data_IF_636718701932
#
_entry.id   IF_636718701932
#
_cell.length_a   1.000
_cell.length_b   1.000
_cell.length_c   1.000
_cell.angle_alpha   90.00
_cell.angle_beta   90.00
_cell.angle_gamma   90.00
#
_symmetry.space_group_name_H-M   'P 1'
#
loop_
_entity.id
_entity.type
_entity.pdbx_description
1 polymer ?
#
# COMPACT_ATOMS: atom_id res chain seq x y z
N UNK A 1 -59.20 -68.81 -14.24
CA UNK A 1 -59.88 -69.32 -13.64
C UNK A 1 -59.53 -69.57 -12.07
N UNK A 2 -59.67 -68.82 -11.27
CA UNK A 2 -59.65 -68.53 -9.34
C UNK A 2 -57.74 -68.35 -9.30
N UNK A 3 -57.59 -68.33 -8.52
CA UNK A 3 -57.68 -67.20 -7.54
C UNK A 3 -55.91 -67.42 -6.71
N UNK A 4 -55.89 -65.91 -5.70
CA UNK A 4 -55.59 -65.78 -4.78
C UNK A 4 -53.91 -66.09 -3.76
N UNK A 5 -53.38 -65.57 -3.25
CA UNK A 5 -52.66 -65.54 -2.04
C UNK A 5 -51.32 -64.34 -1.99
N UNK A 6 -51.80 -63.79 -1.02
CA UNK A 6 -50.72 -62.10 -1.08
C UNK A 6 -49.24 -62.41 0.30
N UNK A 7 -49.09 -61.62 0.06
CA UNK A 7 -48.16 -60.72 1.33
C UNK A 7 -46.85 -59.63 0.80
N UNK A 8 -47.08 -58.70 0.80
CA UNK A 8 -46.35 -57.61 2.00
C UNK A 8 -44.72 -58.15 1.95
N UNK A 9 -43.70 -56.57 1.96
CA UNK A 9 -43.83 -55.63 2.28
C UNK A 9 -42.49 -54.44 1.99
N UNK A 10 -43.02 -53.14 1.76
CA UNK A 10 -41.92 -51.90 1.50
C UNK A 10 -40.74 -51.67 1.45
N UNK A 11 -40.65 -50.99 0.37
CA UNK A 11 -39.04 -50.44 0.10
C UNK A 11 -39.05 -49.06 0.86
N UNK A 12 -37.39 -49.13 1.16
CA UNK A 12 -36.77 -48.37 1.99
C UNK A 12 -36.27 -47.08 0.87
N UNK A 13 -36.79 -45.81 0.97
CA UNK A 13 -36.58 -44.55 0.40
C UNK A 13 -35.40 -43.71 1.31
N UNK A 14 -34.25 -43.51 0.99
CA UNK A 14 -33.48 -42.61 2.33
C UNK A 14 -33.73 -41.04 2.23
N UNK A 15 -33.64 -40.31 3.61
CA UNK A 15 -34.32 -39.25 4.16
C UNK A 15 -32.72 -38.08 4.04
N UNK A 16 -33.26 -37.19 3.47
CA UNK A 16 -32.12 -36.43 3.27
C UNK A 16 -32.17 -35.89 4.80
N UNK A 17 -30.75 -35.34 5.46
CA UNK A 17 -30.42 -34.93 6.57
C UNK A 17 -29.56 -33.09 6.30
N UNK A 18 -29.98 -32.26 6.38
CA UNK A 18 -29.32 -30.77 6.55
C UNK A 18 -28.98 -30.38 7.71
N UNK A 19 -27.86 -30.23 7.74
CA UNK A 19 -27.46 -29.01 9.11
C UNK A 19 -25.96 -29.85 9.84
N UNK A 20 -25.25 -29.21 9.98
CA UNK A 20 -24.83 -27.69 10.51
C UNK A 20 -23.94 -27.90 11.10
N UNK A 21 -22.63 -27.35 11.23
CA UNK A 21 -21.79 -27.45 12.35
C UNK A 21 -20.30 -26.77 11.73
N UNK A 22 -20.08 -25.83 11.61
CA UNK A 22 -19.19 -24.66 11.86
C UNK A 22 -18.62 -25.12 13.29
N UNK A 23 -17.35 -26.12 12.94
CA UNK A 23 -16.14 -25.92 13.85
C UNK A 23 -14.90 -25.31 13.12
N UNK A 24 -15.05 -23.52 13.71
CA UNK A 24 -13.93 -22.66 13.86
C UNK A 24 -12.14 -23.47 14.16
N UNK A 25 -11.77 -23.37 13.52
CA UNK A 25 -10.14 -24.44 13.87
C UNK A 25 -9.57 -22.57 14.73
N UNK A 26 -9.75 -22.76 15.49
CA UNK A 26 -8.65 -21.68 16.36
C UNK A 26 -7.19 -22.53 16.55
N UNK A 27 -6.46 -21.24 15.31
CA UNK A 27 -5.18 -21.68 15.51
C UNK A 27 -4.74 -21.11 16.58
N UNK A 28 -4.22 -21.32 18.01
CA UNK A 28 -3.84 -20.72 18.61
C UNK A 28 -2.30 -20.40 18.39
N UNK A 29 -1.35 -19.77 17.83
CA UNK A 29 -0.42 -19.22 17.78
C UNK A 29 0.31 -18.47 18.97
N UNK A 30 1.11 -19.61 19.77
CA UNK A 30 2.04 -19.22 20.72
C UNK A 30 3.78 -19.12 20.18
N UNK A 31 3.71 -18.42 19.67
CA UNK A 31 5.71 -17.74 19.41
C UNK A 31 5.35 -16.99 20.10
N UNK A 32 6.27 -16.37 20.74
CA UNK A 32 6.93 -14.58 21.38
C UNK A 32 7.07 -14.10 20.61
N UNK A 33 6.34 -13.35 19.92
CA UNK A 33 7.33 -12.93 18.76
C UNK A 33 7.94 -11.97 20.02
N UNK A 34 9.47 -12.15 18.68
CA UNK A 34 10.61 -11.09 18.79
C UNK A 34 10.23 -9.79 19.22
N UNK A 35 10.47 -9.27 20.14
CA UNK A 35 9.91 -7.54 20.02
C UNK A 35 10.72 -7.13 18.88
N UNK A 36 9.77 -6.20 18.11
CA UNK A 36 10.63 -5.42 17.06
C UNK A 36 11.61 -4.51 17.59
N UNK A 37 12.60 -4.09 17.33
CA UNK A 37 13.67 -3.56 17.58
C UNK A 37 13.20 -1.75 18.00
N UNK A 38 12.07 -1.58 17.09
CA UNK A 38 11.85 -0.20 17.07
C UNK A 38 10.10 0.21 17.34
N UNK A 39 9.75 -1.02 18.66
CA UNK A 39 8.53 -1.00 18.92
C UNK A 39 8.45 0.10 20.44
N UNK A 40 9.72 0.87 20.49
CA UNK A 40 9.59 1.85 21.04
C UNK A 40 10.21 3.24 20.54
N UNK A 41 9.99 3.04 19.27
CA UNK A 41 9.89 4.25 18.19
C UNK A 41 11.57 4.43 18.02
N UNK A 42 12.32 5.70 17.08
CA UNK A 42 13.04 5.94 16.66
C UNK A 42 13.83 6.50 17.83
N UNK A 43 15.40 6.39 18.03
CA UNK A 43 15.80 7.68 19.24
C UNK A 43 16.04 9.06 18.49
N UNK A 44 16.57 9.77 18.83
CA UNK A 44 16.58 11.60 18.55
C UNK A 44 17.54 11.21 17.50
N UNK A 45 18.69 10.64 17.58
CA UNK A 45 19.48 10.23 16.25
C UNK A 45 19.28 10.21 15.19
N UNK A 46 17.90 9.17 15.15
CA UNK A 46 17.27 8.64 14.35
C UNK A 46 16.44 9.79 13.31
N UNK A 47 15.88 10.70 14.79
CA UNK A 47 15.16 11.38 14.07
C UNK A 47 15.90 12.80 13.47
N UNK A 48 16.91 12.42 14.30
CA UNK A 48 17.85 13.70 13.69
C UNK A 48 18.60 13.59 12.42
N UNK A 49 18.80 12.43 12.25
CA UNK A 49 19.22 12.00 10.71
C UNK A 49 18.13 11.99 9.31
N UNK A 50 16.81 11.61 9.65
CA UNK A 50 15.70 11.61 8.85
C UNK A 50 15.44 13.13 8.44
N UNK A 51 15.32 13.51 9.54
CA UNK A 51 15.02 15.42 9.40
C UNK A 51 15.99 15.87 8.38
N UNK A 52 17.86 15.42 8.50
CA UNK A 52 18.89 15.82 7.63
C UNK A 52 18.57 15.45 6.27
N UNK A 53 18.55 14.32 6.12
CA UNK A 53 19.07 13.38 4.74
C UNK A 53 17.63 13.81 4.35
N UNK A 54 16.24 13.21 4.82
CA UNK A 54 15.29 13.42 3.96
C UNK A 54 14.95 12.22 3.44
N UNK A 55 15.56 10.78 3.94
CA UNK A 55 15.56 9.46 3.95
C UNK A 55 15.68 8.78 5.38
N UNK A 56 15.59 7.56 5.67
CA UNK A 56 16.23 6.76 6.28
C UNK A 56 15.54 5.50 6.50
N UNK A 57 17.15 4.28 6.33
CA UNK A 57 16.64 2.99 6.42
C UNK A 57 16.81 2.65 7.79
N UNK A 58 15.78 1.69 8.24
CA UNK A 58 15.50 1.05 9.40
C UNK A 58 15.83 -0.52 9.57
N UNK A 59 17.10 -1.13 9.25
CA UNK A 59 17.33 -2.93 9.16
C UNK A 59 16.52 -3.10 10.27
N UNK A 60 15.90 -4.45 9.81
CA UNK A 60 15.01 -5.79 11.03
C UNK A 60 13.77 -4.85 11.19
N UNK A 61 13.06 -3.92 10.80
CA UNK A 61 12.02 -3.29 11.29
C UNK A 61 10.90 -4.29 11.07
N UNK A 62 10.43 -4.98 10.23
CA UNK A 62 9.32 -6.34 9.88
C UNK A 62 10.20 -7.83 10.07
N UNK A 63 9.59 -8.46 10.96
CA UNK A 63 10.39 -10.02 11.01
C UNK A 63 10.02 -10.11 10.41
N UNK A 64 10.32 -11.49 9.82
CA UNK A 64 10.29 -12.89 8.81
C UNK A 64 8.76 -13.37 8.78
N UNK A 65 7.97 -13.23 9.93
CA UNK A 65 6.80 -13.83 9.76
C UNK A 65 5.76 -12.56 9.21
N UNK A 66 5.61 -10.99 9.02
CA UNK A 66 5.47 -10.35 9.00
C UNK A 66 5.37 -10.08 7.40
N UNK A 67 6.68 -10.37 7.02
CA UNK A 67 7.23 -10.37 5.78
C UNK A 67 6.63 -11.32 4.93
N UNK A 68 6.79 -12.42 4.98
CA UNK A 68 6.09 -13.63 4.47
C UNK A 68 4.75 -13.52 4.43
N UNK A 69 3.48 -12.77 5.63
CA UNK A 69 2.55 -13.10 4.86
C UNK A 69 2.01 -11.98 4.30
N UNK A 70 2.64 -11.10 3.99
CA UNK A 70 2.29 -10.12 3.66
C UNK A 70 2.68 -10.22 1.74
N UNK A 71 3.73 -11.23 1.85
CA UNK A 71 3.95 -11.82 0.23
C UNK A 71 2.90 -12.62 0.07
N UNK A 72 3.02 -14.18 1.03
CA UNK A 72 1.65 -14.65 0.85
C UNK A 72 0.44 -13.93 0.42
N UNK A 73 -0.13 -12.91 1.03
CA UNK A 73 -1.11 -11.99 0.90
C UNK A 73 -1.56 -11.64 -0.93
N UNK A 74 -0.42 -11.18 -1.03
CA UNK A 74 -0.26 -10.58 -1.93
C UNK A 74 -0.15 -11.43 -3.23
N UNK A 75 0.51 -12.89 -3.20
CA UNK A 75 0.06 -13.91 -4.26
C UNK A 75 -1.47 -13.69 -4.20
N UNK A 76 -2.18 -14.47 -2.73
CA UNK A 76 -3.47 -14.92 -2.77
C UNK A 76 -4.47 -13.81 -3.58
N UNK A 77 -3.90 -12.30 -3.85
CA UNK A 77 -4.85 -11.14 -4.34
C UNK A 77 -4.60 -11.76 -5.42
N UNK A 78 -3.25 -11.54 -5.93
CA UNK A 78 -3.29 -11.79 -7.87
C UNK A 78 -3.88 -13.05 -8.33
N UNK A 79 -3.40 -14.17 -7.88
CA UNK A 79 -4.31 -15.66 -7.69
C UNK A 79 -5.80 -15.37 -7.72
N UNK A 80 -6.34 -14.84 -7.25
CA UNK A 80 -7.91 -14.43 -7.09
C UNK A 80 -8.28 -14.07 -8.21
N UNK A 81 -7.80 -12.56 -8.81
CA UNK A 81 -7.92 -11.51 -9.68
C UNK A 81 -8.36 -11.62 -10.70
N UNK A 82 -9.50 -11.37 -11.21
CA UNK A 82 -9.41 -11.70 -12.64
C UNK A 82 -9.23 -10.77 -13.69
N UNK A 83 -8.28 -10.73 -14.46
CA UNK A 83 -7.58 -9.74 -15.57
C UNK A 83 -8.62 -9.67 -16.84
N UNK A 84 -9.53 -10.34 -16.68
CA UNK A 84 -11.07 -10.12 -17.98
C UNK A 84 -11.71 -9.76 -17.08
N UNK A 85 -12.24 -9.32 -16.43
CA UNK A 85 -12.92 -8.28 -15.58
C UNK A 85 -12.77 -6.72 -15.62
N UNK A 86 -11.53 -6.73 -15.61
CA UNK A 86 -10.59 -5.04 -15.68
C UNK A 86 -10.33 -5.09 -16.68
N UNK A 87 -9.67 -6.02 -17.81
CA UNK A 87 -9.91 -5.64 -19.26
C UNK A 87 -10.82 -4.87 -19.91
N UNK A 88 -12.46 -5.88 -19.51
CA UNK A 88 -13.88 -5.60 -19.86
C UNK A 88 -13.68 -3.77 -19.45
N UNK A 89 -12.70 -3.65 -18.37
CA UNK A 89 -13.34 -2.14 -18.32
C UNK A 89 -12.04 -1.11 -19.42
N UNK A 90 -10.79 -1.69 -19.48
CA UNK A 90 -10.26 -1.19 -20.56
C UNK A 90 -10.64 -1.05 -21.92
N UNK A 91 -11.32 -2.32 -22.37
CA UNK A 91 -11.60 -2.54 -23.45
C UNK A 91 -12.94 -2.20 -24.49
N UNK A 92 -13.30 -1.00 -23.79
CA UNK A 92 -15.16 -1.07 -24.51
C UNK A 92 -14.19 0.06 -25.53
N UNK A 93 -13.99 -0.75 -26.88
CA UNK A 93 -13.33 -0.17 -28.23
C UNK A 93 -14.59 1.60 -28.21
N UNK A 94 -13.62 2.40 -27.95
CA UNK A 94 -14.07 3.98 -27.99
C UNK A 94 -13.37 4.79 -28.30
N UNK A 95 -13.50 5.75 -28.70
CA UNK A 95 -11.77 6.70 -29.08
C UNK A 95 -10.91 7.04 -28.65
N UNK A 96 -9.72 7.16 -28.68
CA UNK A 96 -8.39 7.69 -27.80
C UNK A 96 -8.68 8.35 -26.77
N UNK A 97 -9.72 9.07 -26.48
CA UNK A 97 -10.25 10.18 -25.51
C UNK A 97 -10.42 9.40 -24.37
N UNK A 98 -11.66 8.55 -25.08
CA UNK A 98 -12.38 7.94 -23.63
C UNK A 98 -11.84 6.53 -23.25
N UNK A 99 -10.42 6.19 -23.78
CA UNK A 99 -9.78 5.40 -23.10
C UNK A 99 -8.80 6.13 -21.94
N UNK A 100 -8.34 7.45 -22.36
CA UNK A 100 -7.65 8.42 -21.07
C UNK A 100 -8.51 8.36 -20.11
N UNK A 101 -10.03 8.45 -20.16
CA UNK A 101 -10.56 9.25 -19.17
C UNK A 101 -11.36 7.67 -18.08
N UNK A 102 -11.33 6.29 -18.68
CA UNK A 102 -11.61 4.79 -18.47
C UNK A 102 -10.54 4.78 -17.49
N UNK A 103 -9.45 5.10 -17.86
CA UNK A 103 -7.83 4.90 -17.27
C UNK A 103 -7.58 5.57 -15.72
N UNK A 104 -8.50 7.16 -15.98
CA UNK A 104 -8.54 8.26 -15.08
C UNK A 104 -9.45 7.53 -13.90
N UNK A 105 -10.67 7.30 -14.63
CA UNK A 105 -11.58 6.94 -13.77
C UNK A 105 -11.12 5.62 -12.72
N UNK A 106 -10.83 4.25 -13.53
CA UNK A 106 -9.66 2.74 -12.17
C UNK A 106 -9.42 3.25 -11.41
N UNK A 107 -8.27 4.59 -11.74
CA UNK A 107 -6.83 4.82 -11.19
C UNK A 107 -7.84 5.78 -9.72
N UNK A 108 -8.65 6.79 -10.27
CA UNK A 108 -9.06 7.73 -9.06
C UNK A 108 -10.13 6.70 -7.85
N UNK A 109 -10.63 5.90 -8.97
CA UNK A 109 -11.76 4.71 -7.77
C UNK A 109 -10.73 3.85 -6.92
N UNK A 110 -9.47 3.95 -7.17
CA UNK A 110 -8.54 2.70 -6.39
C UNK A 110 -7.95 3.17 -5.28
N UNK A 111 -8.40 4.66 -5.22
CA UNK A 111 -8.08 5.40 -3.81
C UNK A 111 -8.98 4.51 -2.70
N UNK A 112 -10.29 3.94 -2.96
CA UNK A 112 -11.17 3.09 -2.15
C UNK A 112 -11.15 2.03 -2.34
N UNK A 113 -10.36 1.22 -3.24
CA UNK A 113 -10.21 -0.38 -3.56
C UNK A 113 -8.85 -0.91 -3.35
N UNK A 114 -9.07 -1.75 -3.93
CA UNK A 114 -7.76 -3.21 -4.17
C UNK A 114 -7.86 -3.35 -5.55
N UNK A 115 -6.85 -2.64 -6.53
CA UNK A 115 -7.27 -2.84 -7.59
C UNK A 115 -5.80 -2.83 -7.98
N UNK A 116 -5.47 -3.36 -9.38
CA UNK A 116 -4.42 -3.83 -9.87
C UNK A 116 -3.73 -3.19 -11.08
N UNK A 117 -2.77 -3.16 -11.38
CA UNK A 117 -1.79 -2.24 -11.91
C UNK A 117 -0.85 -3.23 -13.03
N UNK A 118 -0.72 -3.24 -14.20
CA UNK A 118 0.39 -3.81 -15.09
C UNK A 118 1.07 -3.06 -15.48
N UNK A 119 1.88 -4.32 -15.52
CA UNK A 119 3.28 -3.77 -16.37
C UNK A 119 3.19 -3.43 -17.67
N UNK A 120 3.87 -2.19 -18.18
CA UNK A 120 3.32 -1.68 -19.79
C UNK A 120 4.37 -2.66 -20.27
N UNK A 121 5.73 -3.40 -20.13
CA UNK A 121 6.12 -4.27 -21.18
C UNK A 121 5.50 -5.56 -20.88
N UNK A 122 4.91 -5.63 -19.77
CA UNK A 122 3.48 -7.08 -20.06
C UNK A 122 3.17 -7.39 -21.38
N UNK A 123 2.51 -6.65 -21.95
CA UNK A 123 1.66 -6.47 -23.24
C UNK A 123 2.49 -6.52 -24.82
N UNK A 124 2.40 -7.00 -25.57
CA UNK A 124 2.90 -6.88 -26.96
C UNK A 124 2.14 -5.64 -27.53
N UNK A 125 2.78 -5.51 -28.72
CA UNK A 125 2.52 -4.34 -29.34
C UNK A 125 0.71 -3.89 -30.09
N UNK A 126 -0.05 -5.24 -30.13
CA UNK A 126 -1.29 -5.44 -30.56
C UNK A 126 -1.97 -5.15 -28.77
N UNK A 127 -1.82 -4.55 -27.67
CA UNK A 127 -1.99 -4.61 -26.34
C UNK A 127 -2.51 -5.82 -25.87
N UNK A 128 -1.82 -7.28 -26.40
CA UNK A 128 -2.73 -8.53 -25.56
C UNK A 128 -1.62 -8.70 -24.52
N UNK A 129 -1.78 -9.22 -23.11
CA UNK A 129 -1.19 -9.85 -22.46
C UNK A 129 -0.48 -10.58 -22.99
N UNK A 130 0.88 -10.66 -22.65
CA UNK A 130 2.26 -11.76 -23.55
C UNK A 130 2.73 -12.66 -22.13
N UNK A 131 2.42 -11.58 -20.87
CA UNK A 131 3.56 -12.09 -19.85
C UNK A 131 2.54 -13.01 -18.78
N UNK A 132 2.88 -13.97 -18.03
CA UNK A 132 1.47 -14.58 -17.14
C UNK A 132 1.42 -13.82 -16.14
N UNK A 133 -0.12 -13.75 -16.18
CA UNK A 133 -0.50 -12.80 -15.34
C UNK A 133 0.45 -12.62 -13.83
N UNK A 134 0.25 -13.41 -12.97
CA UNK A 134 1.40 -13.45 -11.72
C UNK A 134 2.45 -12.49 -11.97
N UNK A 135 3.26 -12.76 -13.29
CA UNK A 135 4.15 -11.64 -13.65
C UNK A 135 4.26 -10.31 -14.32
N UNK A 136 3.18 -10.31 -14.76
CA UNK A 136 2.48 -8.84 -15.13
C UNK A 136 1.78 -7.90 -14.20
N UNK A 137 2.04 -8.17 -12.78
CA UNK A 137 1.25 -7.21 -11.67
C UNK A 137 2.36 -5.92 -11.73
N UNK A 138 2.67 -4.91 -12.30
CA UNK A 138 3.85 -4.08 -11.21
C UNK A 138 3.24 -3.59 -9.96
N UNK A 139 2.10 -3.40 -9.38
CA UNK A 139 1.82 -2.92 -8.09
C UNK A 139 0.04 -3.54 -8.25
N UNK A 140 -0.20 -3.28 -6.62
CA UNK A 140 -1.44 -3.42 -5.90
C UNK A 140 -1.96 -2.29 -5.69
N UNK A 141 -3.06 -1.65 -5.60
CA UNK A 141 -3.17 -0.11 -4.36
C UNK A 141 -4.39 0.18 -5.16
N UNK A 142 -5.17 1.25 -3.93
CA UNK A 142 -4.48 1.95 -2.98
C UNK A 142 -5.01 2.27 -1.66
N UNK A 143 -5.99 0.51 -1.26
CA UNK A 143 -6.78 0.87 0.02
C UNK A 143 -6.11 -0.13 0.67
N UNK A 144 -5.05 -1.05 0.19
CA UNK A 144 -5.30 -1.92 1.12
C UNK A 144 -5.28 -2.21 2.57
N UNK A 145 -4.02 -0.88 3.07
CA UNK A 145 -3.87 -0.88 4.70
C UNK A 145 -5.27 -0.72 5.40
N UNK A 146 -6.33 -0.60 4.72
CA UNK A 146 -7.58 -0.51 5.22
C UNK A 146 -8.64 -1.57 5.15
N UNK A 147 -8.64 -1.67 3.42
CA UNK A 147 -9.10 -3.68 2.94
C UNK A 147 -8.82 -4.85 3.62
N UNK A 148 -7.64 -4.55 3.65
CA UNK A 148 -6.78 -6.31 3.55
C UNK A 148 -6.61 -6.49 5.39
N UNK A 149 -6.76 -7.41 6.23
CA UNK A 149 -6.61 -7.40 6.95
C UNK A 149 -4.95 -7.67 7.86
N UNK A 150 -4.20 -8.48 6.53
CA UNK A 150 -2.88 -8.31 7.25
C UNK A 150 -1.80 -7.23 6.49
N UNK A 151 -2.34 -6.42 5.72
CA UNK A 151 -1.60 -4.85 5.68
C UNK A 151 -1.96 -4.24 6.75
N UNK A 152 -3.44 -4.25 6.78
CA UNK A 152 -3.98 -3.18 8.10
C UNK A 152 -3.47 -3.46 9.29
N UNK A 153 -3.21 -4.54 9.37
CA UNK A 153 -2.41 -5.24 10.92
C UNK A 153 -0.95 -4.31 10.68
N UNK A 154 -0.83 -4.99 9.90
CA UNK A 154 0.92 -3.89 9.95
C UNK A 154 1.16 -2.61 10.10
N UNK A 155 -0.47 -2.59 9.46
CA UNK A 155 -0.10 -0.68 8.81
C UNK A 155 -0.50 -0.13 10.84
N UNK A 156 -0.83 -0.35 11.19
CA UNK A 156 -1.99 -0.08 12.39
C UNK A 156 -1.13 -0.78 13.75
N UNK A 157 0.20 -1.12 13.85
CA UNK A 157 1.01 -1.94 14.56
C UNK A 157 1.75 -0.94 15.61
N UNK A 158 2.18 -1.86 16.53
CA UNK A 158 2.60 -0.65 17.68
C UNK A 158 3.98 -0.44 16.79
N UNK A 159 5.07 -0.69 16.11
CA UNK A 159 6.22 -0.08 15.57
C UNK A 159 5.82 0.69 15.04
N UNK A 160 4.85 0.38 13.77
CA UNK A 160 4.30 1.87 13.03
C UNK A 160 4.19 3.11 13.74
N UNK A 161 3.22 2.90 14.67
CA UNK A 161 2.95 4.02 15.53
C UNK A 161 3.71 5.01 16.14
N UNK A 162 4.72 3.95 16.84
CA UNK A 162 5.69 4.49 17.77
C UNK A 162 6.68 5.27 16.39
N UNK A 163 7.24 4.92 15.74
CA UNK A 163 8.23 5.86 14.63
C UNK A 163 7.36 6.96 14.57
N UNK A 164 5.69 6.96 13.92
CA UNK A 164 5.36 7.92 14.11
C UNK A 164 5.19 8.93 15.33
N UNK A 165 5.01 8.23 16.24
CA UNK A 165 5.56 9.72 17.14
C UNK A 165 6.36 10.15 17.64
N UNK A 166 7.53 9.48 17.06
CA UNK A 166 9.37 9.89 17.15
C UNK A 166 9.21 10.92 16.47
N UNK A 167 8.46 10.83 15.08
CA UNK A 167 8.45 11.98 13.92
C UNK A 167 7.24 13.21 14.37
N UNK A 168 6.67 13.19 15.62
CA UNK A 168 5.74 14.00 15.85
C UNK A 168 4.13 14.15 15.25
N UNK A 169 3.96 13.04 14.77
CA UNK A 169 2.67 12.85 14.44
C UNK A 169 2.09 12.63 15.70
N UNK A 170 0.58 13.34 15.60
CA UNK A 170 -0.44 13.00 16.75
C UNK A 170 -1.51 12.92 15.96
N UNK A 171 -2.16 12.72 14.92
CA UNK A 171 -3.42 12.31 14.30
C UNK A 171 -2.93 11.74 13.32
N UNK A 172 -1.85 10.29 12.80
CA UNK A 172 -1.35 10.01 11.28
C UNK A 172 -2.40 9.50 10.99
N UNK A 173 -2.44 9.88 9.40
CA UNK A 173 -3.90 9.28 8.87
C UNK A 173 -3.25 8.53 7.70
N UNK A 174 -3.12 7.49 7.42
CA UNK A 174 -2.60 6.74 5.90
C UNK A 174 -3.47 7.06 4.93
N UNK A 175 -3.01 7.62 4.12
CA UNK A 175 -3.52 8.13 2.76
C UNK A 175 -3.57 7.42 1.51
N UNK A 176 -2.60 6.52 1.13
CA UNK A 176 -2.35 5.26 0.61
C UNK A 176 -1.72 4.16 0.83
N UNK A 177 -1.74 2.67 0.41
CA UNK A 177 -0.38 1.99 0.76
C UNK A 177 -0.48 1.44 -1.01
N UNK A 178 0.87 0.81 -1.26
CA UNK A 178 0.61 0.04 -2.59
C UNK A 178 1.57 -0.95 -2.19
N UNK A 179 1.23 -2.34 -2.90
CA UNK A 179 2.28 -3.13 -2.92
C UNK A 179 2.99 -3.31 -4.56
N UNK A 180 4.31 -3.51 -4.43
CA UNK A 180 4.97 -2.65 -5.53
C UNK A 180 5.89 -4.38 -6.08
N UNK A 181 5.48 -4.99 -6.75
CA UNK A 181 6.32 -6.40 -7.13
C UNK A 181 7.33 -5.77 -8.21
N UNK A 182 7.70 -5.35 -8.82
CA UNK A 182 9.17 -5.12 -9.49
C UNK A 182 9.68 -6.17 -10.09
N UNK A 183 8.62 -6.68 -11.10
CA UNK A 183 8.95 -8.07 -11.47
C UNK A 183 10.60 -8.17 -12.17
N UNK A 184 10.44 -9.73 -11.97
CA UNK A 184 12.22 -10.01 -12.59
C UNK A 184 12.13 -9.09 -14.30
N UNK A 185 13.60 -9.17 -14.74
CA UNK A 185 13.45 -8.49 -16.07
C UNK A 185 12.53 -7.74 -16.45
N UNK A 186 11.44 -7.48 -16.14
CA UNK A 186 10.45 -6.27 -16.97
C UNK A 186 9.68 -5.20 -16.09
N UNK A 187 10.24 -5.31 -14.80
CA UNK A 187 10.05 -4.41 -13.60
C UNK A 187 10.19 -3.07 -13.74
N UNK A 188 9.02 -2.40 -14.02
CA UNK A 188 9.43 -0.76 -14.71
C UNK A 188 9.98 -0.20 -13.61
N UNK A 189 11.12 1.38 -14.74
CA UNK A 189 11.39 2.34 -13.67
C UNK A 189 10.32 3.05 -12.77
N UNK A 190 10.36 3.29 -11.57
CA UNK A 190 9.67 4.68 -11.33
C UNK A 190 10.67 5.87 -11.12
N UNK A 191 10.54 7.07 -11.98
CA UNK A 191 10.89 8.43 -11.93
C UNK A 191 11.26 9.06 -10.90
N UNK A 192 12.19 10.39 -10.91
CA UNK A 192 12.48 10.62 -9.58
C UNK A 192 11.30 11.62 -10.07
N UNK A 193 10.60 11.29 -8.18
CA UNK A 193 9.32 12.72 -7.94
C UNK A 193 10.05 12.81 -6.21
N UNK A 194 8.86 13.26 -5.88
CA UNK A 194 8.03 13.93 -4.31
C UNK A 194 6.73 13.16 -3.92
N UNK A 195 6.99 13.14 -3.29
CA UNK A 195 5.62 11.72 -2.59
C UNK A 195 4.42 13.07 -2.38
N UNK A 196 4.62 14.12 -1.85
CA UNK A 196 3.73 15.37 -1.64
C UNK A 196 3.47 15.97 -2.77
N UNK A 197 4.35 15.69 -4.12
CA UNK A 197 3.74 15.99 -5.30
C UNK A 197 2.41 15.55 -5.29
N UNK A 198 1.86 14.22 -4.83
CA UNK A 198 0.93 13.51 -5.51
C UNK A 198 -0.15 13.17 -3.78
N UNK A 199 0.01 13.36 -2.98
CA UNK A 199 -0.59 13.60 -1.22
C UNK A 199 -0.09 14.89 -0.42
N UNK A 200 -0.93 15.78 -1.53
CA UNK A 200 -0.47 17.18 -0.70
C UNK A 200 -1.20 17.84 0.64
N UNK A 201 -0.49 18.34 1.94
CA UNK A 201 -1.61 19.11 2.84
C UNK A 201 -1.04 20.33 2.85
N UNK A 202 -1.41 21.29 3.76
CA UNK A 202 -0.83 22.20 3.86
C UNK A 202 -1.31 23.06 5.26
N UNK A 203 0.08 22.51 6.27
CA UNK A 203 1.65 22.57 6.09
C UNK A 203 1.85 21.25 5.67
N UNK A 204 2.98 20.86 4.52
CA UNK A 204 3.32 19.58 4.27
C UNK A 204 3.61 18.54 5.26
N UNK A 205 3.15 17.34 5.47
CA UNK A 205 2.65 16.51 6.26
C UNK A 205 3.67 15.03 5.81
N UNK A 206 3.72 14.64 4.67
CA UNK A 206 3.74 13.13 3.70
C UNK A 206 5.02 12.66 4.27
N UNK A 207 4.72 11.33 4.67
CA UNK A 207 5.90 10.59 5.20
C UNK A 207 5.55 8.95 4.34
N UNK A 208 6.48 8.91 3.55
CA UNK A 208 6.60 7.56 2.81
C UNK A 208 7.37 6.23 3.76
N UNK A 209 6.28 5.29 3.99
CA UNK A 209 6.42 3.94 4.51
C UNK A 209 7.11 2.93 3.76
N UNK A 210 8.23 2.84 2.65
CA UNK A 210 8.49 1.74 2.12
C UNK A 210 9.50 0.33 2.58
N UNK A 211 8.92 -0.56 3.02
CA UNK A 211 9.00 -2.28 3.41
C UNK A 211 9.66 -2.61 2.49
N UNK A 212 10.69 -2.92 2.46
CA UNK A 212 11.64 -4.49 1.89
C UNK A 212 11.09 -5.45 1.88
N UNK A 213 9.97 -6.26 1.41
CA UNK A 213 9.51 -7.71 1.46
C UNK A 213 10.70 -8.47 0.91
N UNK A 214 11.38 -8.37 0.08
CA UNK A 214 12.31 -8.99 -0.18
C UNK A 214 13.93 -8.05 -0.25
N UNK A 215 14.81 -8.94 -0.61
CA UNK A 215 16.14 -7.52 -0.80
C UNK A 215 15.77 -6.88 -1.44
N UNK A 216 16.64 -5.64 -1.74
CA UNK A 216 16.56 -4.91 -2.49
C UNK A 216 17.95 -4.18 -2.81
N UNK A 217 18.66 -4.39 -3.86
CA UNK A 217 19.97 -4.08 -4.44
C UNK A 217 19.94 -3.43 -5.94
N UNK A 218 21.01 -2.69 -6.18
CA UNK A 218 21.22 -1.84 -7.74
C UNK A 218 20.60 -2.55 -8.72
N UNK A 219 20.80 -4.27 -9.00
CA UNK A 219 20.08 -5.30 -9.99
C UNK A 219 18.64 -5.26 -10.08
N UNK A 220 18.22 -5.63 -8.69
CA UNK A 220 16.73 -5.70 -8.77
C UNK A 220 16.12 -3.82 -8.80
N UNK A 221 17.03 -3.12 -8.63
CA UNK A 221 15.66 -1.93 -8.42
C UNK A 221 15.39 -1.12 -7.20
N UNK A 222 16.61 -1.05 -6.47
CA UNK A 222 16.55 -0.52 -5.00
C UNK A 222 16.00 0.59 -5.15
N UNK A 223 16.23 1.43 -3.89
CA UNK A 223 15.43 2.99 -4.23
C UNK A 223 17.00 3.36 -3.84
N UNK A 224 16.57 4.74 -4.44
CA UNK A 224 17.96 6.23 -4.26
C UNK A 224 16.96 7.09 -4.20
N UNK A 225 18.05 8.20 -2.91
CA UNK A 225 17.25 9.34 -2.60
C UNK A 225 18.09 10.41 -2.61
N UNK A 226 18.03 11.43 -2.70
CA UNK A 226 18.62 12.55 -2.79
C UNK A 226 18.81 13.24 -1.59
N UNK A 227 19.85 13.37 -0.44
CA UNK A 227 20.26 13.88 0.33
C UNK A 227 19.69 15.35 0.32
N UNK A 228 19.28 15.51 1.80
CA UNK A 228 18.78 17.13 1.84
C UNK A 228 17.83 17.71 1.05
N UNK A 229 17.50 17.21 0.05
CA UNK A 229 16.67 17.64 -1.08
C UNK A 229 15.04 18.29 -0.77
N UNK A 230 14.79 17.50 0.28
CA UNK A 230 13.29 18.46 0.65
C UNK A 230 13.51 19.32 1.46
N UNK A 231 14.35 19.67 1.59
CA UNK A 231 14.38 21.19 2.40
C UNK A 231 14.04 22.18 1.00
N UNK A 232 14.58 21.96 -0.30
CA UNK A 232 14.03 22.98 -1.08
C UNK A 232 12.54 22.94 -1.55
N UNK A 233 11.13 22.31 -0.75
CA UNK A 233 10.09 22.76 -1.11
C UNK A 233 9.69 21.69 -2.29
N UNK A 234 8.46 21.47 -2.65
CA UNK A 234 7.89 20.94 -3.68
C UNK A 234 8.60 21.61 -4.74
N UNK A 235 8.51 20.94 -6.00
CA UNK A 235 8.69 21.29 -7.47
C UNK A 235 7.10 21.66 -8.23
N UNK A 236 6.12 20.46 -8.18
CA UNK A 236 5.33 20.62 -8.69
C UNK A 236 3.68 19.94 -8.11
N UNK A 237 2.83 19.60 -7.86
CA UNK A 237 1.52 18.65 -7.79
C UNK A 237 1.06 18.13 -8.87
N UNK A 238 0.65 16.92 -8.74
CA UNK A 238 -0.39 16.03 -9.09
C UNK A 238 -2.03 16.25 -8.72
N UNK A 239 -2.96 16.63 -9.25
CA UNK A 239 -3.94 17.44 -8.88
C UNK A 239 -5.02 17.08 -9.90
N UNK A 240 -6.66 16.74 -9.38
CA UNK A 240 -7.63 17.10 -9.79
C UNK A 240 -7.64 18.02 -11.02
N UNK A 241 -7.99 17.73 -12.30
CA UNK A 241 -7.84 19.11 -12.88
C UNK A 241 -9.47 19.95 -13.03
N UNK A 242 -9.57 20.79 -13.00
CA UNK A 242 -11.03 21.68 -13.14
C UNK A 242 -11.92 21.06 -14.44
N UNK A 243 -11.22 20.93 -15.55
CA UNK A 243 -12.09 20.43 -16.51
C UNK A 243 -12.24 18.48 -16.37
N UNK A 244 -11.97 18.37 -15.11
CA UNK A 244 -11.40 16.83 -15.02
C UNK A 244 -10.95 16.09 -15.43
N UNK A 245 -10.37 14.96 -14.89
CA UNK A 245 -9.33 14.24 -15.00
C UNK A 245 -8.49 14.69 -14.01
N UNK A 246 -7.03 14.14 -14.36
CA UNK A 246 -5.87 14.18 -13.51
C UNK A 246 -4.21 14.94 -14.07
N UNK A 247 -3.90 15.45 -13.26
CA UNK A 247 -2.14 15.92 -14.13
C UNK A 247 -1.78 16.92 -13.34
N UNK A 248 -0.54 17.20 -14.27
CA UNK A 248 0.25 18.05 -13.30
C UNK A 248 -0.15 19.32 -13.21
N UNK A 249 0.16 20.07 -12.58
CA UNK A 249 0.09 21.75 -12.95
C UNK A 249 1.31 22.37 -13.20
N UNK A 250 2.61 21.80 -13.43
CA UNK A 250 3.87 22.30 -13.80
C UNK A 250 4.54 21.27 -14.90
N UNK A 251 5.31 21.87 -15.50
CA UNK A 251 6.63 20.75 -16.47
C UNK A 251 7.12 20.18 -15.14
N UNK A 252 7.71 18.84 -15.80
CA UNK A 252 8.58 17.78 -14.98
C UNK A 252 9.94 18.50 -15.01
N UNK A 253 10.15 18.53 -13.33
CA UNK A 253 11.52 18.95 -12.97
C UNK A 253 12.75 18.24 -13.93
N UNK A 254 13.65 18.83 -14.01
CA UNK A 254 14.75 18.93 -14.59
C UNK A 254 15.88 17.83 -13.56
N UNK A 255 15.98 16.88 -13.01
CA UNK A 255 16.79 16.40 -12.45
C UNK A 255 18.38 15.70 -12.97
N UNK A 256 18.72 15.56 -13.59
CA UNK A 256 19.97 15.16 -14.52
C UNK A 256 21.19 15.15 -13.99
N UNK A 257 21.06 16.96 -13.75
CA UNK A 257 22.58 17.72 -12.75
C UNK A 257 22.49 17.26 -11.51
N UNK A 258 21.43 16.38 -10.71
CA UNK A 258 21.76 16.00 -9.99
C UNK A 258 21.59 14.93 -9.66
N UNK A 259 21.57 13.96 -10.66
CA UNK A 259 21.64 12.40 -10.88
C UNK A 259 22.43 11.79 -10.01
N UNK A 260 24.46 12.04 -10.10
CA UNK A 260 25.26 11.91 -9.23
C UNK A 260 25.56 11.90 -8.37
N UNK A 261 24.45 12.78 -7.40
CA UNK A 261 23.92 12.97 -6.05
C UNK A 261 23.30 12.01 -5.49
N UNK A 262 22.32 11.32 -6.22
CA UNK A 262 21.44 10.28 -5.55
C UNK A 262 22.49 8.88 -4.81
N UNK A 263 22.09 8.69 -3.60
CA UNK A 263 22.28 7.51 -2.88
C UNK A 263 21.88 6.68 -3.05
N UNK A 264 22.36 5.62 -3.22
CA UNK A 264 21.27 3.94 -3.35
C UNK A 264 21.10 3.71 -2.14
N UNK A 265 19.51 2.95 -1.67
CA UNK A 265 18.82 2.84 -0.68
C UNK A 265 19.35 0.93 -0.63
N UNK A 266 20.55 0.00 -0.84
CA UNK A 266 20.12 -1.13 -0.51
C UNK A 266 20.19 -1.51 0.53
N UNK A 267 19.43 -2.62 0.61
CA UNK A 267 18.73 -3.10 2.12
C UNK A 267 18.27 -4.50 2.21
N UNK A 268 18.53 -5.39 3.23
CA UNK A 268 17.75 -6.51 3.26
C UNK A 268 16.04 -6.68 3.56
N UNK A 269 15.53 -7.68 3.21
CA UNK A 269 14.29 -8.20 3.51
C UNK A 269 13.63 -7.73 5.05
N UNK A 270 13.04 -7.26 4.88
CA UNK A 270 12.43 -6.37 6.74
C UNK A 270 13.11 -5.09 6.85
N UNK A 271 13.40 -3.91 6.05
CA UNK A 271 14.38 -3.17 6.26
C UNK A 271 12.78 -2.15 6.16
N UNK A 272 12.54 -1.25 6.26
CA UNK A 272 11.58 -0.25 6.21
C UNK A 272 12.55 1.31 6.08
N UNK A 273 12.16 1.44 4.65
CA UNK A 273 12.87 3.11 4.20
C UNK A 273 11.76 4.39 5.16
N UNK A 274 11.94 5.11 6.02
CA UNK A 274 11.48 6.71 5.55
C UNK A 274 11.91 7.15 4.45
N UNK A 275 10.85 8.09 3.71
CA UNK A 275 10.68 8.95 3.09
C UNK A 275 10.09 9.98 3.61
N UNK A 276 10.74 11.48 3.08
CA UNK A 276 10.36 12.60 3.70
C UNK A 276 9.58 12.77 2.44
N UNK A 277 8.25 13.51 2.47
CA UNK A 277 7.56 14.04 1.20
C UNK A 277 7.66 14.65 -0.28
N UNK A 278 8.99 14.98 0.56
CA UNK A 278 9.61 16.55 -0.69
C UNK A 278 11.15 15.87 -0.65
N UNK A 279 11.26 14.46 -0.46
CA UNK A 279 12.50 13.96 -1.02
C UNK A 279 12.10 13.32 -2.34
N UNK A 280 13.05 13.88 -2.86
CA UNK A 280 13.25 13.32 -4.44
C UNK A 280 13.83 11.79 -4.57
N UNK A 281 13.27 11.20 -4.72
CA UNK A 281 13.55 9.37 -4.61
C UNK A 281 13.24 8.91 -6.14
N UNK A 282 14.12 7.87 -6.30
CA UNK A 282 13.93 7.27 -7.66
C UNK A 282 13.83 5.64 -7.42
N UNK A 283 12.99 4.42 -8.31
CA UNK A 283 13.88 3.37 -8.80
C UNK A 283 13.94 2.91 -9.89
N UNK A 284 15.32 2.61 -10.41
CA UNK A 284 16.18 2.16 -11.64
C UNK A 284 15.24 1.05 -11.99
N UNK A 285 15.08 0.08 -13.34
CA UNK A 285 14.25 -0.76 -13.98
C UNK A 285 14.76 -2.09 -13.11
N UNK A 286 13.93 -3.07 -13.10
CA UNK A 286 14.63 -4.52 -12.47
C UNK A 286 14.83 -5.34 -13.91
N UNK A 287 16.03 -5.40 -14.03
CA UNK A 287 16.75 -6.21 -14.88
C UNK A 287 17.55 -7.30 -15.16
N UNK A 288 16.71 -8.03 -13.65
CA UNK A 288 17.66 -9.05 -13.08
C UNK A 288 16.27 -10.01 -12.90
N UNK A 289 17.40 -11.28 -12.72
CA UNK A 289 16.18 -12.42 -12.77
C UNK A 289 15.54 -12.97 -11.55
N UNK A 290 15.14 -11.79 -10.35
CA UNK A 290 14.75 -12.24 -9.60
C UNK A 290 13.92 -10.37 -9.46
N UNK A 291 12.84 -11.11 -8.25
CA UNK A 291 11.82 -9.87 -8.63
C UNK A 291 12.15 -8.97 -7.24
N UNK A 292 11.68 -7.28 -6.48
CA UNK A 292 11.73 -6.94 -5.67
C UNK A 292 10.60 -6.72 -4.79
N UNK A 293 10.00 -7.50 -4.57
CA UNK A 293 8.79 -6.80 -3.39
C UNK A 293 8.96 -6.25 -2.23
N UNK A 294 8.05 -4.59 -2.33
CA UNK A 294 7.99 -4.05 -0.91
C UNK A 294 6.49 -3.53 -1.34
N UNK A 295 6.24 -3.06 0.30
CA UNK A 295 4.86 -2.62 0.84
C UNK A 295 5.14 -0.85 0.78
N UNK A 296 4.62 -0.14 0.37
CA UNK A 296 5.04 1.19 0.40
C UNK A 296 3.71 1.67 1.04
N UNK A 297 3.82 2.51 2.06
CA UNK A 297 2.24 3.27 2.66
C UNK A 297 2.57 4.64 2.82
N UNK A 298 1.44 5.42 2.48
CA UNK A 298 2.33 7.28 3.35
C UNK A 298 1.09 7.29 3.83
N UNK A 299 1.43 8.37 5.16
CA UNK A 299 1.00 8.84 5.86
C UNK A 299 1.43 10.35 5.88
N UNK A 300 -0.25 11.20 6.36
CA UNK A 300 -0.03 12.08 6.35
C UNK A 300 -0.52 12.50 7.83
N UNK A 301 -0.45 13.97 8.38
CA UNK A 301 -0.73 14.49 9.38
C UNK A 301 -2.47 15.40 9.32
N UNK A 302 -2.88 15.22 10.14
CA UNK A 302 -4.53 15.04 9.76
C UNK A 302 -5.19 15.83 11.20
N UNK A 303 -4.05 16.16 12.42
CA UNK A 303 -4.36 17.20 13.50
C UNK A 303 -4.34 18.75 12.62
N UNK A 304 -5.14 19.57 13.33
CA UNK A 304 -4.54 21.00 13.35
C UNK A 304 -3.15 21.09 13.20
N UNK A 305 -2.32 22.26 12.20
CA UNK A 305 -2.88 22.80 11.33
C UNK A 305 -2.86 22.26 9.81
N UNK A 306 -2.57 20.56 9.93
CA UNK A 306 -2.53 20.53 8.34
C UNK A 306 -3.72 19.93 7.84
N UNK A 307 -4.07 20.56 6.68
CA UNK A 307 -5.28 20.52 5.64
C UNK A 307 -4.98 19.40 4.41
N UNK A 308 -5.65 18.78 4.49
CA UNK A 308 -5.78 17.93 3.25
C UNK A 308 -6.28 18.73 2.07
N UNK A 309 -5.57 18.61 0.85
CA UNK A 309 -5.99 19.79 -0.55
C UNK A 309 -6.80 18.77 -0.94
N UNK A 310 -8.02 19.53 -1.35
CA UNK A 310 -9.46 19.05 -1.99
C UNK A 310 -9.16 18.60 -3.67
N UNK A 311 -8.12 18.99 -3.81
CA UNK A 311 -7.60 18.70 -5.35
C UNK A 311 -6.31 17.82 -5.96
N UNK A 312 -6.14 16.99 -4.50
CA UNK A 312 -5.41 15.80 -4.46
C UNK A 312 -6.49 15.09 -5.56
N UNK A 313 -5.59 13.70 -6.37
CA UNK A 313 -5.85 12.77 -6.98
C UNK A 313 -6.58 11.81 -6.13
N UNK A 314 -6.46 11.73 -4.72
CA UNK A 314 -6.83 10.54 -3.83
C UNK A 314 -7.97 11.30 -3.06
N UNK A 315 -9.51 10.63 -3.35
CA UNK A 315 -10.35 10.77 -2.12
C UNK A 315 -10.88 9.22 -2.05
N UNK A 316 -11.41 9.73 -0.75
CA UNK A 316 -12.18 8.20 -0.12
C UNK A 316 -13.86 8.46 -0.47
N UNK A 317 -15.01 7.44 -0.68
CA UNK A 317 -15.59 7.11 -0.17
C UNK A 317 -16.10 7.87 1.06
N UNK A 318 -17.47 8.63 0.87
CA UNK A 318 -17.97 8.51 2.58
C UNK A 318 -18.16 7.67 3.31
N UNK A 319 -18.84 6.38 2.69
CA UNK A 319 -18.82 5.24 3.74
C UNK A 319 -17.40 4.08 3.94
N UNK A 320 -16.24 4.97 3.58
CA UNK A 320 -15.13 4.36 3.72
C UNK A 320 -14.04 5.16 3.62
N UNK A 321 -14.07 6.10 4.73
CA UNK A 321 -13.20 7.36 5.22
C UNK A 321 -11.68 6.78 5.78
N UNK A 322 -10.50 7.44 5.13
CA UNK A 322 -9.67 7.15 5.66
C UNK A 322 -9.70 6.96 7.58
N UNK A 323 -8.99 6.28 8.02
CA UNK A 323 -9.14 6.00 9.81
C UNK A 323 -7.64 6.21 10.05
N UNK A 324 -7.38 7.12 11.48
CA UNK A 324 -5.95 7.63 11.75
C UNK A 324 -5.43 6.11 12.02
N UNK A 325 -4.08 5.88 12.65
CA UNK A 325 -3.84 5.19 12.94
C UNK A 325 -3.79 5.23 14.49
N UNK A 326 -3.33 5.99 15.17
CA UNK A 326 -4.06 6.49 16.16
C UNK A 326 -4.50 8.16 16.51
N UNK A 327 -5.02 8.37 17.89
CA UNK A 327 -5.60 9.78 18.19
C UNK A 327 -5.02 10.08 19.16
N UNK A 328 -4.03 11.01 19.51
CA UNK A 328 -3.28 11.90 20.75
C UNK A 328 -4.58 12.18 21.50
N UNK A 329 -5.28 13.26 20.74
CA UNK A 329 -5.67 13.85 21.49
C UNK A 329 -6.96 12.88 22.44
N UNK A 330 -7.74 11.67 22.18
CA UNK A 330 -8.44 10.99 22.59
C UNK A 330 -7.83 10.74 24.36
N UNK A 331 -6.56 10.75 24.28
CA UNK A 331 -5.72 10.26 25.53
C UNK A 331 -6.19 10.87 26.72
N UNK A 332 -6.81 12.20 26.70
CA UNK A 332 -6.99 12.99 28.10
C UNK A 332 -8.37 12.92 28.66
N UNK A 333 -8.58 12.00 28.36
CA UNK A 333 -10.26 12.29 28.77
C UNK A 333 -10.55 10.52 29.76
N UNK A 334 -9.40 10.07 30.73
CA UNK A 334 -9.82 9.60 31.41
C UNK A 334 -8.54 9.87 33.23
N UNK A 335 -9.43 11.12 33.58
CA UNK A 335 -8.49 11.62 35.02
C UNK A 335 -9.97 11.21 35.63
N UNK A 336 -10.24 10.37 36.53
CA UNK A 336 -11.05 9.87 37.28
C UNK A 336 -11.69 11.22 37.89
N UNK A 337 -13.41 11.77 38.19
CA UNK A 337 -14.17 12.81 38.88
C UNK A 337 -13.72 11.55 40.31
N UNK A 338 -13.03 11.74 41.32
CA UNK A 338 -13.80 11.10 42.60
C UNK A 338 -14.04 12.75 43.66
N UNK A 339 -15.28 12.53 43.19
CA UNK A 339 -15.94 13.77 43.88
C UNK A 339 -16.32 13.39 44.87
N UNK A 340 -15.66 13.81 46.49
CA UNK A 340 -15.83 13.65 47.41
C UNK A 340 -17.37 13.98 47.99
N UNK A 341 -17.78 13.34 49.00
CA UNK A 341 -18.94 13.25 49.48
C UNK A 341 -18.80 14.38 50.70
N UNK A 342 -19.50 14.97 50.92
CA UNK A 342 -19.30 16.23 52.47
C UNK A 342 -20.70 15.83 52.71
#
# INVERSE_FOLDING_TARGET
MRALGALSERAIQPQIVRKGSRTAVAVRATAAAEASTYANGLSPELVAKFREDGFLALPGFASKQQVAAMMQRANELVEQWDPDIEARRFSVFTTKEEQSHAKDAYFLDSASEINFFLEEKAFNEQGQLQTPKALAVNKIGHAMHDMDPVFSAFTRSQQVAAVLRSLGFQRPLPVQSMYIFKQPSIGGEVSPHQDSSFLYTDPMSCVGFWLALEDANRSNGCLWGLKGIHKQGLSRRFKRLPQGGVGFDGPAPDWSSLMPDFEPIECSAGTLVLLHGENVHYSAENTSPVSRHSWALHVVESAAPCVWAEDNWAHRRPEMPWAPIYDAASSRSSSSSSAASR
#
